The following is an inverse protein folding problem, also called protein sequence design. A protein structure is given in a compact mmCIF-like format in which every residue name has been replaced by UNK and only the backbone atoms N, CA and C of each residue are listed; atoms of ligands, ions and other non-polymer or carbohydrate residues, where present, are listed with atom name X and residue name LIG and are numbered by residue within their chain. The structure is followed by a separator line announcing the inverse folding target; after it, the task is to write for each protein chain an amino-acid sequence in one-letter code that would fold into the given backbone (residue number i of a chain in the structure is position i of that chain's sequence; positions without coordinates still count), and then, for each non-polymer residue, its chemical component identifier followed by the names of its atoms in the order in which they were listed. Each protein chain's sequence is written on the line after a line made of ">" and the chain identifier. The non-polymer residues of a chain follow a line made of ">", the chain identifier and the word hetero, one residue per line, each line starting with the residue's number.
data_IF_164630330348
#
_entry.id   IF_164630330348
#
_cell.length_a   1.000
_cell.length_b   1.000
_cell.length_c   1.000
_cell.angle_alpha   90.00
_cell.angle_beta   90.00
_cell.angle_gamma   90.00
#
_symmetry.space_group_name_H-M   'P 1'
#
loop_
_entity.id
_entity.type
_entity.pdbx_description
1 polymer ?
#
# COMPACT_ATOMS: atom_id res chain seq x y z
N UNK A 1 42.89 1.72 -21.62
CA UNK A 1 41.55 1.36 -22.35
C UNK A 1 41.06 0.91 -20.99
N UNK A 2 40.40 0.61 -20.04
CA UNK A 2 39.69 -0.02 -19.03
C UNK A 2 38.35 -1.04 -19.90
N UNK A 3 38.91 -2.21 -20.20
CA UNK A 3 37.25 -2.63 -20.67
C UNK A 3 36.44 -2.78 -19.33
N UNK A 4 35.46 -2.42 -19.75
CA UNK A 4 33.61 -2.87 -18.73
C UNK A 4 33.24 -3.61 -18.94
N UNK A 5 34.49 -5.17 -19.06
CA UNK A 5 33.77 -6.72 -19.18
C UNK A 5 34.11 -7.06 -18.10
N UNK A 6 32.82 -7.10 -16.99
CA UNK A 6 32.90 -8.02 -15.86
C UNK A 6 32.04 -7.56 -14.78
N UNK A 7 30.87 -6.58 -15.19
CA UNK A 7 30.06 -6.74 -14.45
C UNK A 7 28.71 -7.47 -14.03
N UNK A 8 28.93 -8.37 -13.34
CA UNK A 8 28.23 -9.53 -12.72
C UNK A 8 26.76 -9.28 -13.57
N UNK A 9 27.09 -9.87 -14.86
CA UNK A 9 25.18 -9.79 -15.32
C UNK A 9 24.20 -11.00 -14.44
N UNK A 10 25.07 -11.79 -13.44
CA UNK A 10 24.55 -12.57 -12.28
C UNK A 10 23.53 -12.08 -11.38
N UNK A 11 24.37 -11.30 -10.55
CA UNK A 11 23.63 -10.88 -8.95
C UNK A 11 22.34 -10.80 -9.33
N UNK A 12 21.60 -11.33 -8.34
CA UNK A 12 20.19 -11.09 -8.15
C UNK A 12 19.95 -9.66 -7.65
N UNK A 13 18.56 -8.89 -8.40
CA UNK A 13 18.61 -7.50 -8.04
C UNK A 13 18.14 -7.56 -6.50
N UNK A 14 18.55 -6.61 -5.82
CA UNK A 14 17.73 -6.24 -4.64
C UNK A 14 16.56 -5.99 -4.59
N UNK A 15 15.30 -6.87 -3.71
CA UNK A 15 14.24 -6.77 -3.74
C UNK A 15 13.92 -6.26 -2.35
N UNK A 16 13.08 -5.72 -1.89
CA UNK A 16 12.60 -4.90 -0.54
C UNK A 16 11.52 -5.83 -0.30
N UNK A 17 11.30 -6.69 1.17
CA UNK A 17 10.35 -7.49 1.92
C UNK A 17 9.32 -6.46 1.46
N UNK A 18 8.06 -7.07 1.38
CA UNK A 18 6.70 -6.57 1.42
C UNK A 18 6.54 -6.24 3.01
N UNK A 19 5.79 -5.09 3.66
CA UNK A 19 5.16 -5.06 4.87
C UNK A 19 4.52 -5.78 4.97
N UNK A 20 3.84 -6.22 6.27
CA UNK A 20 2.88 -7.44 6.81
C UNK A 20 2.05 -6.41 7.60
N UNK A 21 0.52 -6.40 7.38
CA UNK A 21 -0.86 -5.98 7.84
C UNK A 21 -1.69 -6.88 8.53
N UNK A 22 -2.15 -6.47 9.60
CA UNK A 22 -3.54 -7.82 10.15
C UNK A 22 -4.75 -7.33 9.43
N UNK A 23 -5.58 -8.57 9.13
CA UNK A 23 -7.16 -8.45 9.27
C UNK A 23 -7.85 -7.28 9.85
N UNK A 24 -8.55 -6.15 9.61
CA UNK A 24 -9.00 -5.46 10.74
C UNK A 24 -10.60 -5.37 10.01
N UNK A 25 -11.58 -5.24 10.68
CA UNK A 25 -13.05 -4.97 10.43
C UNK A 25 -12.92 -3.82 9.86
N UNK A 26 -13.74 -3.48 9.09
CA UNK A 26 -13.96 -1.97 8.57
C UNK A 26 -15.43 -1.35 7.86
N UNK A 27 -16.31 -2.50 7.60
CA UNK A 27 -17.55 -2.36 7.26
C UNK A 27 -18.18 -2.29 8.61
N UNK A 28 -18.40 -2.81 9.56
CA UNK A 28 -19.25 -2.73 11.08
C UNK A 28 -19.52 -1.15 11.24
N UNK A 29 -18.06 -0.26 11.68
CA UNK A 29 -17.96 1.08 11.99
C UNK A 29 -18.25 1.80 11.01
N UNK A 30 -17.72 1.83 9.57
CA UNK A 30 -18.64 2.34 8.28
C UNK A 30 -20.23 2.21 8.67
N UNK A 31 -20.50 1.26 8.45
CA UNK A 31 -21.91 1.44 8.50
C UNK A 31 -22.54 1.88 9.59
N UNK A 32 -22.34 1.51 10.46
CA UNK A 32 -22.76 2.26 12.24
C UNK A 32 -22.97 3.51 12.11
N UNK A 33 -21.85 4.03 11.71
CA UNK A 33 -21.49 5.71 11.62
C UNK A 33 -22.55 6.07 9.85
N UNK A 34 -22.67 5.66 9.63
CA UNK A 34 -23.24 5.97 8.03
C UNK A 34 -24.86 5.55 8.49
N UNK A 35 -25.13 4.96 9.28
CA UNK A 35 -26.74 4.85 9.75
C UNK A 35 -27.11 6.01 11.06
N UNK A 36 -25.86 5.99 11.97
CA UNK A 36 -26.10 7.49 12.89
C UNK A 36 -26.25 8.46 12.38
N UNK A 37 -25.69 8.69 11.42
CA UNK A 37 -24.97 9.92 10.96
C UNK A 37 -26.04 10.72 9.94
N UNK A 38 -26.36 9.43 8.66
CA UNK A 38 -27.06 9.62 7.48
C UNK A 38 -28.46 9.09 7.80
N UNK A 39 -28.76 8.47 8.87
CA UNK A 39 -29.68 7.70 8.33
C UNK A 39 -30.05 5.99 7.51
N UNK A 40 -30.79 5.52 7.82
CA UNK A 40 -31.31 3.91 7.26
C UNK A 40 -30.97 3.86 5.63
N UNK A 41 -31.73 4.94 5.64
CA UNK A 41 -32.08 5.30 3.68
C UNK A 41 -29.98 5.10 2.88
N UNK A 42 -29.36 6.56 3.06
CA UNK A 42 -28.39 6.58 2.59
C UNK A 42 -26.83 5.86 3.79
N UNK A 43 -27.47 5.04 4.37
CA UNK A 43 -26.53 3.81 4.93
C UNK A 43 -26.69 2.78 3.65
N UNK A 44 -27.72 2.41 3.13
CA UNK A 44 -28.17 1.08 2.06
C UNK A 44 -27.57 1.78 0.91
N UNK A 45 -27.77 3.10 0.45
CA UNK A 45 -26.91 4.10 -0.80
C UNK A 45 -25.30 3.64 -0.35
N UNK A 46 -24.83 4.05 0.87
CA UNK A 46 -23.38 4.36 0.85
C UNK A 46 -22.84 2.60 0.91
N UNK A 47 -23.92 1.32 1.62
CA UNK A 47 -23.50 0.39 1.73
C UNK A 47 -22.30 -0.28 0.41
N UNK A 48 -22.54 -0.11 -0.60
CA UNK A 48 -22.19 -1.05 -1.67
C UNK A 48 -20.47 -0.03 -1.86
N UNK A 49 -20.54 1.54 -1.11
CA UNK A 49 -18.79 1.55 -1.48
C UNK A 49 -18.06 1.49 0.03
N UNK A 50 -18.92 1.04 1.23
CA UNK A 50 -18.40 0.50 2.17
C UNK A 50 -17.97 -0.96 2.01
N UNK A 51 -18.77 -1.94 1.35
CA UNK A 51 -18.57 -3.52 0.69
C UNK A 51 -16.69 -3.01 -0.03
N UNK A 52 -17.12 -2.32 -0.58
CA UNK A 52 -15.91 -1.92 -1.74
C UNK A 52 -14.48 -2.19 -1.37
N UNK A 53 -14.49 -1.00 -0.19
CA UNK A 53 -13.63 -0.77 0.38
C UNK A 53 -12.67 -2.39 1.33
N UNK A 54 -14.20 -2.55 2.00
CA UNK A 54 -13.53 -4.52 2.90
C UNK A 54 -12.76 -5.05 2.01
N UNK A 55 -14.00 -5.32 0.41
CA UNK A 55 -13.37 -6.29 -0.53
C UNK A 55 -11.98 -5.66 -1.10
N UNK A 56 -11.10 -4.66 -1.42
CA UNK A 56 -10.02 -4.18 -1.62
C UNK A 56 -9.09 -4.07 -0.39
N UNK A 57 -9.65 -4.12 0.66
CA UNK A 57 -8.56 -4.53 1.28
C UNK A 57 -7.99 -6.41 1.47
N UNK A 58 -9.14 -7.02 1.48
CA UNK A 58 -8.63 -8.36 1.19
C UNK A 58 -8.31 -8.61 0.48
N UNK A 59 -8.56 -8.19 -0.90
CA UNK A 59 -7.05 -8.18 -2.17
C UNK A 59 -5.86 -7.42 -1.70
N UNK A 60 -5.61 -6.38 -0.93
CA UNK A 60 -4.20 -6.39 -0.32
C UNK A 60 -3.62 -7.20 0.58
N UNK A 61 -5.01 -7.55 1.50
CA UNK A 61 -3.82 -9.09 2.28
C UNK A 61 -3.75 -10.12 1.53
N UNK A 62 -4.60 -10.38 0.73
CA UNK A 62 -4.32 -11.75 -0.22
C UNK A 62 -2.98 -11.44 -1.10
N UNK A 63 -2.72 -10.07 -1.28
CA UNK A 63 -1.53 -9.53 -2.33
C UNK A 63 0.09 -10.41 -1.58
N UNK A 64 0.19 -10.32 -0.46
CA UNK A 64 0.82 -10.68 0.48
C UNK A 64 1.32 -12.48 0.07
N UNK A 65 0.61 -13.25 -0.02
CA UNK A 65 0.02 -14.71 -0.10
C UNK A 65 0.22 -15.52 -0.92
N UNK A 66 0.55 -14.80 -1.99
CA UNK A 66 0.35 -15.20 -3.67
C UNK A 66 1.51 -14.64 -4.58
N UNK A 67 1.51 -15.19 -5.39
CA UNK A 67 2.33 -14.77 -6.79
C UNK A 67 1.81 -13.05 -6.99
N UNK A 68 2.60 -12.01 -6.88
CA UNK A 68 2.27 -10.66 -7.29
C UNK A 68 2.44 -10.77 -8.86
N UNK A 69 1.60 -9.50 -9.64
CA UNK A 69 1.52 -9.54 -10.85
C UNK A 69 0.93 -8.07 -10.99
N UNK A 70 1.19 -7.26 -11.98
CA UNK A 70 0.15 -5.98 -12.18
C UNK A 70 -1.25 -5.88 -12.02
N UNK A 71 -1.85 -7.19 -11.84
CA UNK A 71 -3.12 -6.86 -11.46
C UNK A 71 -3.18 -6.51 -9.69
N UNK A 72 -2.43 -6.93 -9.49
CA UNK A 72 -2.34 -7.02 -7.79
C UNK A 72 -1.92 -5.40 -7.66
N UNK A 73 -1.24 -4.72 -8.26
CA UNK A 73 -0.41 -3.66 -7.96
C UNK A 73 -1.83 -2.73 -8.38
N UNK A 74 -2.30 -2.63 -9.62
CA UNK A 74 -3.68 -2.02 -10.22
C UNK A 74 -4.44 -2.36 -8.74
N UNK A 75 -4.90 -3.21 -8.29
CA UNK A 75 -5.86 -3.41 -6.71
C UNK A 75 -5.23 -2.45 -6.16
N UNK A 76 -4.12 -2.65 -5.45
CA UNK A 76 -3.86 -1.62 -4.42
C UNK A 76 -3.52 -0.07 -4.67
N UNK A 77 -3.51 0.04 -5.80
CA UNK A 77 -4.37 1.86 -6.39
C UNK A 77 -5.34 2.19 -6.40
N UNK A 78 -6.51 1.24 -6.63
CA UNK A 78 -7.75 1.25 -6.54
C UNK A 78 -7.99 1.48 -5.02
N UNK A 79 -7.33 0.66 -4.51
CA UNK A 79 -7.82 0.77 -3.10
C UNK A 79 -7.92 1.81 -2.14
N UNK A 80 -6.43 2.22 -2.39
CA UNK A 80 -5.70 3.42 -1.89
C UNK A 80 -6.74 5.04 -2.18
N UNK A 81 -7.03 4.78 -3.52
CA UNK A 81 -8.26 5.66 -4.39
C UNK A 81 -9.89 5.87 -3.54
N UNK A 82 -9.96 4.64 -3.35
CA UNK A 82 -11.75 4.48 -2.92
C UNK A 82 -11.52 4.50 -1.41
N UNK A 83 -10.20 4.69 -0.47
CA UNK A 83 -9.78 5.04 0.79
C UNK A 83 -9.93 6.55 0.92
N UNK A 84 -9.21 7.54 0.26
CA UNK A 84 -9.45 9.14 -0.06
C UNK A 84 -10.27 9.33 -0.38
N UNK A 85 -11.01 8.82 -1.22
CA UNK A 85 -12.58 9.36 -1.26
C UNK A 85 -13.28 9.10 -0.61
N UNK A 86 -13.43 7.84 0.65
CA UNK A 86 -14.63 7.58 1.22
C UNK A 86 -13.83 8.73 2.56
N UNK A 87 -12.52 9.14 2.75
CA UNK A 87 -12.28 9.99 3.69
C UNK A 87 -12.83 11.40 3.62
N UNK A 88 -13.29 11.80 2.72
CA UNK A 88 -14.37 13.04 1.92
C UNK A 88 -15.73 12.97 2.56
N UNK A 89 -16.09 11.77 2.89
CA UNK A 89 -17.54 11.26 3.48
C UNK A 89 -17.51 10.27 4.71
N UNK A 90 -16.53 10.41 5.60
CA UNK A 90 -16.43 9.46 6.95
C UNK A 90 -15.28 9.98 7.31
N UNK A 91 -15.49 10.32 8.71
CA UNK A 91 -14.30 10.45 9.52
C UNK A 91 -13.34 9.35 9.88
N UNK A 92 -12.75 8.69 8.72
CA UNK A 92 -11.70 7.23 9.29
C UNK A 92 -10.82 7.49 9.56
N UNK A 93 -10.15 9.07 9.24
CA UNK A 93 -8.81 9.27 9.65
C UNK A 93 -8.54 9.90 10.93
N UNK A 94 -9.28 10.21 11.65
CA UNK A 94 -9.24 10.86 12.88
C UNK A 94 -9.22 9.92 14.17
N UNK A 95 -9.60 9.03 14.14
CA UNK A 95 -10.35 7.79 15.08
C UNK A 95 -11.64 8.02 15.66
N UNK A 96 -12.51 8.70 15.06
CA UNK A 96 -13.91 8.80 15.49
C UNK A 96 -14.62 7.56 15.25
N UNK A 97 -14.32 6.99 14.11
CA UNK A 97 -14.82 5.50 14.16
C UNK A 97 -14.27 3.99 14.84
N UNK A 98 -13.30 5.02 15.62
CA UNK A 98 -12.62 3.38 16.34
C UNK A 98 -11.19 2.81 15.21
N UNK A 99 -11.51 2.92 13.83
CA UNK A 99 -10.54 1.92 13.00
C UNK A 99 -9.19 2.85 13.14
N UNK A 100 -8.40 1.74 13.51
CA UNK A 100 -7.18 1.54 13.53
C UNK A 100 -6.09 0.57 12.80
N UNK A 101 -5.60 1.34 12.08
CA UNK A 101 -4.44 0.94 10.70
C UNK A 101 -3.13 0.41 11.47
N UNK A 102 -3.36 -0.83 10.93
CA UNK A 102 -1.74 -1.34 11.80
C UNK A 102 -0.71 -2.34 11.08
N UNK A 103 0.12 -1.70 10.67
CA UNK A 103 1.29 -2.22 10.40
C UNK A 103 2.36 -2.90 10.57
N UNK A 104 2.98 -3.90 10.29
CA UNK A 104 4.35 -4.47 10.83
C UNK A 104 5.59 -3.91 10.03
N UNK A 105 7.01 -3.35 10.63
CA UNK A 105 7.89 -2.87 9.54
C UNK A 105 8.93 -4.42 9.21
N UNK A 106 9.97 -4.33 8.32
CA UNK A 106 10.47 -5.34 8.20
C UNK A 106 11.26 -5.95 9.10
N UNK A 107 11.46 -5.38 10.60
CA UNK A 107 11.69 -5.80 11.49
C UNK A 107 10.83 -6.46 12.26
N UNK A 108 9.20 -6.70 12.22
CA UNK A 108 8.05 -7.30 12.88
C UNK A 108 7.93 -6.25 13.88
N UNK A 109 8.21 -4.91 13.67
CA UNK A 109 7.93 -3.43 14.73
C UNK A 109 6.49 -2.91 14.20
N UNK A 110 5.52 -3.51 15.48
CA UNK A 110 4.06 -2.90 14.87
C UNK A 110 3.95 -1.40 14.99
N UNK A 111 3.37 -0.49 14.07
CA UNK A 111 2.96 0.81 14.27
C UNK A 111 1.18 0.07 13.97
N UNK A 112 0.71 1.33 14.45
CA UNK A 112 -0.59 1.13 14.73
C UNK A 112 -1.07 3.04 14.96
N UNK A 113 -2.28 3.33 14.02
CA UNK A 113 -2.62 4.85 14.36
C UNK A 113 -4.29 4.63 13.18
N UNK A 114 -5.27 5.66 13.55
CA UNK A 114 -6.62 6.30 13.08
C UNK A 114 -6.19 6.25 11.54
N UNK A 115 -4.97 7.25 11.59
CA UNK A 115 -4.82 8.06 10.43
C UNK A 115 -4.86 7.15 8.83
N UNK A 116 -5.92 7.49 7.99
CA UNK A 116 -5.58 7.12 6.52
C UNK A 116 -4.46 7.20 5.87
N UNK A 117 -3.27 8.12 6.18
CA UNK A 117 -2.11 8.00 5.55
C UNK A 117 -1.10 6.93 6.05
N UNK A 118 -1.50 6.50 6.98
CA UNK A 118 -0.69 5.45 7.69
C UNK A 118 -1.12 3.93 6.40
N UNK A 119 -2.39 3.69 6.55
CA UNK A 119 -2.37 2.73 5.75
C UNK A 119 -2.35 2.46 4.32
N UNK A 120 -2.62 4.14 3.36
CA UNK A 120 -2.13 4.52 1.91
C UNK A 120 -0.69 4.36 2.04
N UNK A 121 0.00 4.71 3.36
CA UNK A 121 1.40 4.81 2.89
C UNK A 121 2.11 3.06 3.10
N UNK A 122 1.62 2.44 3.59
CA UNK A 122 1.93 0.83 3.92
C UNK A 122 1.58 0.19 2.55
N UNK A 123 0.08 0.69 1.98
CA UNK A 123 -0.15 0.08 0.63
C UNK A 123 0.59 0.71 -0.43
N UNK A 124 1.53 1.95 -0.89
CA UNK A 124 2.16 1.97 -1.73
C UNK A 124 3.30 1.58 -1.45
N UNK A 125 4.27 1.67 -0.15
CA UNK A 125 4.99 0.93 0.50
C UNK A 125 5.50 -0.58 -0.42
N UNK A 126 4.36 -1.51 0.16
CA UNK A 126 4.09 -2.96 -0.75
C UNK A 126 3.91 -2.89 -2.39
N UNK A 127 3.20 -1.75 -2.88
CA UNK A 127 3.37 -1.97 -4.49
C UNK A 127 4.89 -1.44 -5.44
N UNK A 128 5.30 -0.59 -4.03
CA UNK A 128 6.93 -0.50 -4.85
C UNK A 128 8.08 -1.66 -4.87
N UNK A 129 7.42 -2.47 -3.65
CA UNK A 129 7.96 -3.63 -3.36
C UNK A 129 7.76 -4.68 -4.42
N UNK A 130 6.95 -4.49 -4.20
CA UNK A 130 6.33 -5.54 -5.81
C UNK A 130 6.84 -5.38 -7.42
N UNK A 131 6.86 -3.85 -7.55
CA UNK A 131 7.39 -3.69 -8.69
C UNK A 131 8.77 -3.96 -8.72
N UNK A 132 9.71 -4.28 -7.42
CA UNK A 132 11.10 -4.53 -7.64
C UNK A 132 10.88 -6.01 -8.19
N UNK A 133 9.60 -6.95 -7.15
CA UNK A 133 9.91 -8.23 -7.55
C UNK A 133 9.63 -8.62 -8.58
N UNK A 134 8.90 -7.66 -9.78
CA UNK A 134 8.43 -7.78 -10.98
C UNK A 134 9.62 -7.52 -12.28
N UNK A 135 10.32 -6.47 -11.45
CA UNK A 135 11.39 -6.45 -12.12
C UNK A 135 12.48 -7.27 -12.34
N UNK A 136 12.78 -8.30 -10.93
CA UNK A 136 13.59 -8.99 -10.62
C UNK A 136 13.11 -10.54 -11.72
N UNK A 137 11.77 -10.47 -11.96
CA UNK A 137 11.45 -12.10 -12.97
C UNK A 137 11.62 -11.30 -14.60
N UNK A 138 12.43 -10.20 -14.93
CA UNK A 138 12.90 -9.43 -15.95
C UNK A 138 13.60 -10.24 -16.89
N UNK A 139 13.73 -10.06 -18.63
CA UNK A 139 14.82 -11.02 -18.56
C UNK A 139 16.01 -10.04 -18.94
N UNK A 140 16.99 -10.55 -19.00
CA UNK A 140 18.36 -9.85 -19.39
C UNK A 140 18.56 -9.47 -20.67
N UNK A 141 17.72 -9.41 -21.47
CA UNK A 141 18.09 -9.14 -22.83
C UNK A 141 17.61 -7.18 -22.71
N UNK A 142 17.79 -6.73 -24.08
CA UNK A 142 17.42 -5.18 -24.19
C UNK A 142 16.83 -5.25 -23.77
N UNK A 143 14.67 -5.37 -24.43
CA UNK A 143 13.74 -5.19 -23.77
C UNK A 143 13.65 -5.59 -22.40
N UNK A 144 13.40 -6.23 -21.67
CA UNK A 144 13.42 -6.74 -20.78
C UNK A 144 14.60 -6.01 -19.41
N UNK A 145 15.55 -5.26 -19.70
CA UNK A 145 16.40 -4.69 -19.18
C UNK A 145 15.52 -3.12 -19.15
N UNK A 146 15.12 -2.91 -20.38
CA UNK A 146 14.50 -1.58 -20.23
C UNK A 146 13.28 -1.02 -19.17
N UNK A 147 12.38 -2.81 -19.50
CA UNK A 147 10.98 -3.05 -18.59
C UNK A 147 11.73 -3.01 -17.10
N UNK A 148 12.17 -3.26 -16.97
CA UNK A 148 13.07 -3.85 -15.47
C UNK A 148 13.55 -2.15 -14.80
N UNK A 149 14.23 -1.87 -15.87
CA UNK A 149 14.49 0.08 -15.52
C UNK A 149 13.40 0.14 -15.20
N UNK A 150 11.82 0.70 -15.58
CA UNK A 150 10.61 0.98 -15.66
C UNK A 150 10.24 1.10 -14.55
N UNK A 151 10.06 -0.61 -14.03
CA UNK A 151 9.82 -0.67 -12.54
C UNK A 151 10.36 -0.42 -11.58
N UNK A 152 12.03 -0.29 -11.69
CA UNK A 152 12.72 0.57 -10.54
C UNK A 152 12.26 1.72 -10.44
N UNK A 153 12.09 2.51 -11.41
CA UNK A 153 11.89 3.81 -11.28
C UNK A 153 10.65 4.46 -10.64
N UNK A 154 9.80 3.42 -11.09
CA UNK A 154 8.01 4.04 -10.25
C UNK A 154 8.25 2.86 -8.94
N UNK A 155 8.97 2.43 -8.35
CA UNK A 155 9.14 1.92 -7.48
C UNK A 155 10.04 3.15 -6.37
N UNK A 156 10.89 3.67 -6.90
CA UNK A 156 11.75 4.82 -6.15
C UNK A 156 10.81 5.98 -6.22
N UNK A 157 9.74 6.19 -7.01
CA UNK A 157 8.81 7.44 -6.87
C UNK A 157 7.53 7.22 -5.95
N UNK A 158 7.52 5.76 -5.78
CA UNK A 158 6.45 5.83 -4.77
C UNK A 158 6.94 5.53 -3.46
N UNK A 159 8.03 5.28 -3.05
CA UNK A 159 8.50 5.27 -1.80
C UNK A 159 8.89 7.24 -1.22
N UNK A 160 9.54 7.59 -2.98
CA UNK A 160 9.81 8.96 -2.41
C UNK A 160 7.89 9.62 -2.07
N UNK A 161 7.37 9.28 -2.64
CA UNK A 161 5.91 9.64 -2.69
C UNK A 161 5.27 9.28 -1.17
N UNK A 162 5.75 7.77 -0.68
CA UNK A 162 5.27 7.91 0.65
C UNK A 162 6.10 8.32 2.03
N UNK A 163 7.11 8.56 2.11
CA UNK A 163 7.93 9.61 2.45
C UNK A 163 7.54 10.72 2.08
N UNK A 164 7.30 11.27 1.37
CA UNK A 164 6.85 12.73 1.49
C UNK A 164 5.45 13.03 2.19
N UNK A 165 4.42 11.07 2.26
CA UNK A 165 2.91 11.74 3.09
C UNK A 165 3.28 11.18 4.41
N UNK A 166 4.22 10.76 4.77
CA UNK A 166 4.52 9.97 6.20
C UNK A 166 4.79 11.79 6.73
N UNK A 167 5.85 12.61 6.06
CA UNK A 167 6.81 13.68 7.16
C UNK A 167 5.09 15.13 6.96
N UNK A 168 3.89 14.56 6.14
CA UNK A 168 2.82 15.20 6.78
C UNK A 168 2.04 14.94 7.81
N UNK A 169 2.42 13.80 8.44
CA UNK A 169 1.64 13.38 9.58
C UNK A 169 2.64 12.81 10.62
N UNK A 170 2.48 14.58 11.64
CA UNK A 170 3.88 14.29 12.51
C UNK A 170 3.28 13.23 14.02
N UNK A 171 2.44 12.27 13.93
CA UNK A 171 2.14 11.68 14.63
C UNK A 171 2.28 10.35 14.03
N UNK A 172 2.84 9.96 13.25
CA UNK A 172 2.74 9.34 12.57
C UNK A 172 4.56 8.60 12.98
N UNK A 173 4.78 8.11 14.08
CA UNK A 173 5.91 7.93 14.28
C UNK A 173 6.72 6.98 13.01
N UNK A 174 7.97 7.41 12.41
CA UNK A 174 8.19 6.61 11.22
C UNK A 174 8.73 5.67 11.22
N UNK A 175 8.01 4.35 10.86
CA UNK A 175 8.64 2.78 11.02
C UNK A 175 10.39 2.88 10.64
N UNK A 176 11.25 1.54 11.22
CA UNK A 176 12.12 1.51 10.93
C UNK A 176 12.75 1.77 9.26
N UNK A 177 12.00 1.07 8.44
CA UNK A 177 12.28 1.01 7.23
C UNK A 177 11.66 1.94 6.22
N UNK A 178 11.41 3.69 7.17
CA UNK A 178 10.70 4.75 6.55
C UNK A 178 11.53 5.55 6.36
N UNK A 179 12.62 5.42 7.51
CA UNK A 179 13.98 6.04 7.71
C UNK A 179 14.81 6.22 6.88
N UNK A 180 15.26 7.48 6.56
CA UNK A 180 16.34 7.91 5.58
C UNK A 180 17.27 7.24 6.20
#
# INVERSE_FOLDING_TARGET
>A
QVTMDSMHVDDPLQHWPQKKLDRLEVLKPLNKYARETYGRSKEKDLGAAVLRIDDMRCMVLDALKKDVDEKTIKAQYIYCAYLTHADQHFPISDGTLGINWAWYDVNDNKCTSPSTTLEISGVLFNAAAIHCMISDRCTRDREGLLKAKNYYQVAAGLWDAVRSRLSLDPDLALTSDIKP
#
